data_IF_837111517705
#
_entry.id   IF_837111517705
#
_cell.length_a   1.000
_cell.length_b   1.000
_cell.length_c   1.000
_cell.angle_alpha   90.00
_cell.angle_beta   90.00
_cell.angle_gamma   90.00
#
_symmetry.space_group_name_H-M   'P 1'
#
loop_
_entity.id
_entity.type
_entity.pdbx_description
1 polymer ?
#
# COMPACT_ATOMS: atom_id res chain seq x y z
N UNK A 1 -83.05 51.72 -119.06
CA UNK A 1 -82.12 52.51 -118.98
C UNK A 1 -81.97 52.52 -117.11
N UNK A 2 -83.21 52.33 -116.29
CA UNK A 2 -82.85 53.06 -114.45
C UNK A 2 -82.26 51.57 -114.19
N UNK A 3 -82.95 50.20 -114.33
CA UNK A 3 -82.44 49.35 -113.97
C UNK A 3 -80.73 48.86 -114.17
N UNK A 4 -80.24 49.02 -115.13
CA UNK A 4 -79.35 48.67 -115.80
C UNK A 4 -78.14 49.99 -114.87
N UNK A 5 -78.49 51.10 -114.97
CA UNK A 5 -77.75 52.40 -114.14
C UNK A 5 -77.73 51.83 -112.55
N UNK A 6 -79.12 51.38 -111.77
CA UNK A 6 -78.87 50.81 -110.70
C UNK A 6 -78.20 49.35 -110.07
N UNK A 7 -77.90 48.54 -111.41
CA UNK A 7 -76.85 47.79 -111.08
C UNK A 7 -75.48 47.61 -111.59
N UNK A 8 -75.22 48.91 -112.56
CA UNK A 8 -73.94 49.86 -112.13
C UNK A 8 -73.42 50.16 -110.51
N UNK A 9 -74.48 51.20 -110.31
CA UNK A 9 -74.49 51.98 -108.95
C UNK A 9 -73.56 51.06 -107.71
N UNK A 10 -74.72 49.93 -108.10
CA UNK A 10 -74.95 48.53 -106.92
C UNK A 10 -73.32 48.00 -107.26
N UNK A 11 -72.39 48.08 -108.65
CA UNK A 11 -71.34 47.21 -108.51
C UNK A 11 -70.28 47.99 -108.27
N UNK A 12 -70.45 49.28 -108.40
CA UNK A 12 -69.59 50.43 -107.98
C UNK A 12 -69.64 51.14 -106.35
N UNK A 13 -70.47 50.41 -105.98
CA UNK A 13 -70.88 50.86 -104.33
C UNK A 13 -70.00 49.21 -103.87
N UNK A 14 -70.28 48.25 -104.57
CA UNK A 14 -68.90 46.97 -104.03
C UNK A 14 -67.55 47.10 -104.22
N UNK A 15 -67.23 47.80 -105.00
CA UNK A 15 -65.76 48.30 -105.00
C UNK A 15 -64.83 48.92 -104.47
N UNK A 16 -66.23 50.31 -104.39
CA UNK A 16 -65.89 51.07 -103.22
C UNK A 16 -65.84 50.50 -101.48
N UNK A 17 -66.32 49.76 -101.59
CA UNK A 17 -66.38 48.48 -99.87
C UNK A 17 -65.29 48.08 -99.95
N UNK A 18 -65.04 47.28 -100.86
CA UNK A 18 -63.52 46.50 -100.83
C UNK A 18 -62.48 46.85 -100.67
N UNK A 19 -62.33 48.35 -101.53
CA UNK A 19 -60.71 49.06 -101.49
C UNK A 19 -60.83 49.87 -100.23
N UNK A 20 -62.56 49.79 -99.39
CA UNK A 20 -62.44 50.35 -98.81
C UNK A 20 -61.66 49.56 -97.38
N UNK A 21 -61.94 48.77 -97.36
CA UNK A 21 -61.77 47.33 -96.72
C UNK A 21 -60.50 47.10 -96.50
N UNK A 22 -59.61 47.20 -97.91
CA UNK A 22 -58.58 46.65 -98.26
C UNK A 22 -57.61 47.72 -98.05
N UNK A 23 -58.42 48.87 -97.41
CA UNK A 23 -57.40 49.97 -97.11
C UNK A 23 -57.03 50.27 -95.46
N UNK A 24 -58.39 49.45 -94.81
CA UNK A 24 -58.38 49.32 -93.71
C UNK A 24 -57.51 48.02 -93.05
N UNK A 25 -57.81 47.24 -93.82
CA UNK A 25 -56.86 45.68 -93.39
C UNK A 25 -54.92 46.56 -93.60
N UNK A 26 -54.81 47.12 -94.77
CA UNK A 26 -53.55 47.62 -94.56
C UNK A 26 -53.15 48.38 -93.60
N UNK A 27 -54.10 49.15 -92.84
CA UNK A 27 -53.51 50.47 -92.39
C UNK A 27 -53.65 49.10 -90.64
N UNK A 28 -54.56 48.52 -90.41
CA UNK A 28 -54.54 47.64 -89.46
C UNK A 28 -53.47 46.62 -89.12
N UNK A 29 -52.58 46.05 -90.22
CA UNK A 29 -51.70 44.91 -90.06
C UNK A 29 -51.06 45.00 -89.52
N UNK A 30 -50.62 45.83 -89.05
CA UNK A 30 -49.13 45.86 -88.34
C UNK A 30 -49.58 45.90 -86.63
N UNK A 31 -50.51 46.40 -86.64
CA UNK A 31 -51.31 46.11 -85.38
C UNK A 31 -51.32 44.76 -84.97
N UNK A 32 -52.37 43.93 -86.04
CA UNK A 32 -52.57 42.83 -85.83
C UNK A 32 -51.05 41.72 -85.84
N UNK A 33 -50.25 41.94 -86.31
CA UNK A 33 -49.14 41.25 -86.18
C UNK A 33 -48.15 41.73 -84.88
N UNK A 34 -48.32 43.07 -84.39
CA UNK A 34 -47.61 43.03 -83.00
C UNK A 34 -48.87 42.03 -82.05
N UNK A 35 -50.09 42.35 -82.20
CA UNK A 35 -50.87 41.86 -81.21
C UNK A 35 -50.83 39.81 -80.92
N UNK A 36 -50.56 39.62 -82.40
CA UNK A 36 -50.48 38.26 -82.69
C UNK A 36 -48.97 37.68 -81.96
N UNK A 37 -47.84 38.53 -82.41
CA UNK A 37 -46.81 38.69 -81.61
C UNK A 37 -46.36 38.56 -80.39
N UNK A 38 -47.36 39.61 -79.87
CA UNK A 38 -47.36 39.55 -78.10
C UNK A 38 -47.98 38.35 -77.36
N UNK A 39 -49.20 37.99 -78.18
CA UNK A 39 -50.06 36.41 -77.59
C UNK A 39 -49.25 35.30 -77.85
N UNK A 40 -48.11 35.28 -79.03
CA UNK A 40 -47.70 34.11 -79.09
C UNK A 40 -46.41 34.09 -77.97
N UNK A 41 -45.54 35.68 -77.72
CA UNK A 41 -44.64 35.45 -76.78
C UNK A 41 -44.94 35.08 -75.56
N UNK A 42 -46.42 35.66 -74.82
CA UNK A 42 -46.67 35.50 -73.52
C UNK A 42 -47.46 33.79 -73.57
N UNK A 43 -47.59 33.02 -74.50
CA UNK A 43 -48.20 31.84 -74.56
C UNK A 43 -46.83 30.96 -74.40
N UNK A 44 -45.71 31.37 -75.22
CA UNK A 44 -43.74 30.74 -75.36
C UNK A 44 -43.50 30.98 -73.87
N UNK A 45 -44.13 32.02 -73.29
CA UNK A 45 -43.38 32.18 -71.98
C UNK A 45 -43.92 31.29 -70.63
N UNK A 46 -45.58 31.24 -71.23
CA UNK A 46 -46.05 30.76 -70.27
C UNK A 46 -46.04 29.35 -69.96
N UNK A 47 -45.60 28.58 -70.95
CA UNK A 47 -45.47 27.32 -71.78
C UNK A 47 -43.91 26.44 -70.55
N UNK A 48 -43.10 27.83 -70.90
CA UNK A 48 -41.86 27.62 -70.39
C UNK A 48 -41.05 27.80 -69.00
N UNK A 49 -42.36 28.96 -68.17
CA UNK A 49 -42.31 29.49 -66.72
C UNK A 49 -43.21 28.26 -66.02
N UNK A 50 -44.73 27.33 -66.69
CA UNK A 50 -45.02 25.86 -66.30
C UNK A 50 -43.79 25.16 -66.17
N UNK A 51 -43.03 25.03 -66.94
CA UNK A 51 -42.17 23.90 -66.90
C UNK A 51 -40.71 23.90 -65.82
N UNK A 52 -40.44 25.35 -65.62
CA UNK A 52 -39.57 25.70 -64.89
C UNK A 52 -40.01 25.93 -63.69
N UNK A 53 -41.02 25.83 -63.14
CA UNK A 53 -42.39 26.11 -61.69
C UNK A 53 -41.57 24.39 -61.36
N UNK A 54 -42.37 23.46 -62.05
CA UNK A 54 -42.64 22.05 -62.14
C UNK A 54 -41.21 21.39 -61.40
N UNK A 55 -40.10 22.07 -62.57
CA UNK A 55 -38.81 21.58 -62.06
C UNK A 55 -38.52 21.80 -60.82
N UNK A 56 -38.32 23.22 -60.71
CA UNK A 56 -38.06 23.78 -59.17
C UNK A 56 -38.45 23.02 -58.21
N UNK A 57 -39.96 22.67 -58.34
CA UNK A 57 -40.49 21.73 -57.15
C UNK A 57 -40.28 21.00 -56.72
N UNK A 58 -39.94 19.96 -57.73
CA UNK A 58 -39.18 18.52 -57.54
C UNK A 58 -38.01 18.54 -56.76
N UNK A 59 -37.04 19.56 -57.45
CA UNK A 59 -35.99 19.82 -56.90
C UNK A 59 -35.85 20.41 -55.31
N UNK A 60 -36.77 21.21 -55.08
CA UNK A 60 -36.90 21.48 -53.54
C UNK A 60 -37.05 20.15 -52.84
N UNK A 61 -38.14 19.16 -53.54
CA UNK A 61 -38.74 18.27 -52.65
C UNK A 61 -37.30 17.56 -52.78
N UNK A 62 -36.83 16.94 -53.96
CA UNK A 62 -35.88 16.35 -53.79
C UNK A 62 -34.33 16.51 -52.50
N UNK A 63 -34.20 17.71 -52.44
CA UNK A 63 -33.08 18.68 -51.49
C UNK A 63 -34.01 18.22 -50.19
N UNK A 64 -35.52 18.57 -50.09
CA UNK A 64 -35.56 18.49 -48.44
C UNK A 64 -35.47 17.25 -48.43
N UNK A 65 -35.93 16.01 -48.90
CA UNK A 65 -35.61 14.74 -48.63
C UNK A 65 -34.02 13.91 -48.13
N UNK A 66 -33.59 14.71 -49.16
CA UNK A 66 -31.75 14.28 -48.99
C UNK A 66 -31.33 14.87 -47.62
N UNK A 67 -31.57 16.15 -47.21
CA UNK A 67 -31.32 16.77 -46.23
C UNK A 67 -31.57 16.13 -45.13
N UNK A 68 -33.38 15.54 -44.97
CA UNK A 68 -34.13 15.10 -44.17
C UNK A 68 -32.93 13.73 -43.60
N UNK A 69 -33.17 13.09 -44.73
CA UNK A 69 -32.30 11.44 -44.79
C UNK A 69 -30.58 11.79 -43.79
N UNK A 70 -30.00 12.11 -44.12
CA UNK A 70 -28.76 12.86 -43.48
C UNK A 70 -29.13 13.45 -42.15
N UNK A 71 -29.69 14.03 -42.23
CA UNK A 71 -30.52 14.59 -40.88
C UNK A 71 -30.72 13.24 -39.89
N UNK A 72 -31.40 12.55 -40.45
CA UNK A 72 -31.59 11.52 -39.56
C UNK A 72 -30.78 10.19 -39.27
N UNK A 73 -29.78 10.12 -40.22
CA UNK A 73 -29.04 9.14 -40.11
C UNK A 73 -27.59 9.59 -39.18
N UNK A 74 -27.44 10.96 -39.06
CA UNK A 74 -26.32 11.93 -38.07
C UNK A 74 -26.78 11.52 -37.12
N UNK A 75 -28.56 11.46 -37.07
CA UNK A 75 -29.19 11.79 -35.24
C UNK A 75 -29.11 10.46 -34.90
N UNK A 76 -29.38 9.13 -35.60
CA UNK A 76 -29.13 7.87 -35.25
C UNK A 76 -27.88 7.58 -34.87
N UNK A 77 -26.44 7.67 -36.01
CA UNK A 77 -25.06 7.69 -35.12
C UNK A 77 -25.09 8.20 -34.02
N UNK A 78 -25.40 9.61 -33.92
CA UNK A 78 -24.99 9.92 -32.79
C UNK A 78 -26.09 9.08 -31.51
N UNK A 79 -27.60 8.90 -31.20
CA UNK A 79 -28.01 8.60 -30.30
C UNK A 79 -27.53 7.01 -30.00
N UNK A 80 -26.88 6.30 -31.25
CA UNK A 80 -26.18 4.76 -30.57
C UNK A 80 -24.96 5.49 -29.94
N UNK A 81 -24.05 5.96 -30.54
CA UNK A 81 -22.87 7.01 -29.75
C UNK A 81 -22.87 6.87 -28.25
N UNK A 82 -23.93 7.70 -27.63
CA UNK A 82 -24.41 8.23 -26.67
C UNK A 82 -25.36 7.02 -25.71
N UNK A 83 -25.82 6.01 -26.27
CA UNK A 83 -26.28 4.60 -26.19
C UNK A 83 -24.93 4.27 -25.46
N UNK A 84 -23.91 3.54 -26.36
CA UNK A 84 -22.75 3.25 -26.33
C UNK A 84 -21.76 3.19 -25.44
N UNK A 85 -22.12 5.12 -24.99
CA UNK A 85 -21.19 5.68 -23.90
C UNK A 85 -21.89 5.33 -22.04
N UNK A 86 -23.13 5.29 -22.55
CA UNK A 86 -23.75 5.62 -21.34
C UNK A 86 -23.65 3.37 -20.89
N UNK A 87 -23.20 2.99 -22.01
CA UNK A 87 -24.01 1.55 -21.85
C UNK A 87 -22.31 1.16 -20.98
N UNK A 88 -21.10 1.84 -21.24
CA UNK A 88 -19.71 1.78 -21.21
C UNK A 88 -19.41 1.68 -19.85
N UNK A 89 -20.31 3.15 -19.95
CA UNK A 89 -20.00 3.89 -18.05
C UNK A 89 -20.30 2.79 -17.07
N UNK A 90 -21.74 2.67 -17.49
CA UNK A 90 -22.87 1.59 -16.48
C UNK A 90 -22.31 0.21 -16.45
N UNK A 91 -21.71 -0.20 -17.37
CA UNK A 91 -21.30 -1.43 -16.98
C UNK A 91 -19.32 -1.47 -16.39
N UNK A 92 -18.83 -0.86 -17.13
CA UNK A 92 -17.12 -0.57 -16.37
C UNK A 92 -17.45 -0.07 -14.78
N UNK A 93 -18.14 0.50 -13.94
CA UNK A 93 -18.78 0.89 -12.79
C UNK A 93 -18.68 -0.79 -11.96
N UNK A 94 -19.89 -0.65 -12.37
CA UNK A 94 -20.25 -2.49 -12.24
C UNK A 94 -19.39 -3.34 -11.78
N UNK A 95 -18.53 -3.71 -13.18
CA UNK A 95 -17.44 -4.41 -13.10
C UNK A 95 -16.40 -4.20 -12.21
N UNK A 96 -16.26 -3.01 -11.63
CA UNK A 96 -15.08 -2.53 -11.01
C UNK A 96 -15.84 -2.87 -9.58
N UNK A 97 -17.01 -2.49 -9.31
CA UNK A 97 -17.65 -3.25 -8.06
C UNK A 97 -17.43 -4.45 -7.72
N UNK A 98 -17.71 -5.40 -8.71
CA UNK A 98 -17.73 -6.86 -8.57
C UNK A 98 -16.46 -7.26 -7.99
N UNK A 99 -15.53 -6.58 -8.80
CA UNK A 99 -14.01 -6.72 -9.37
C UNK A 99 -13.50 -6.63 -7.92
N UNK A 100 -13.37 -5.28 -7.11
CA UNK A 100 -13.15 -5.12 -6.14
C UNK A 100 -13.75 -6.03 -4.79
N UNK A 101 -14.99 -6.39 -4.94
CA UNK A 101 -14.94 -7.12 -3.82
C UNK A 101 -14.79 -8.60 -4.08
N UNK A 102 -14.60 -9.16 -5.36
CA UNK A 102 -14.02 -10.88 -5.40
C UNK A 102 -12.44 -10.33 -5.22
N UNK A 103 -11.82 -9.49 -6.02
CA UNK A 103 -10.30 -9.24 -5.44
C UNK A 103 -10.23 -9.30 -3.52
N UNK A 104 -11.22 -8.75 -3.04
CA UNK A 104 -10.58 -8.27 -1.78
C UNK A 104 -11.51 -10.18 -0.93
N UNK A 105 -12.62 -10.88 -1.36
CA UNK A 105 -12.97 -11.88 -0.79
C UNK A 105 -11.78 -12.92 -1.23
N UNK A 106 -11.15 -13.22 -2.40
CA UNK A 106 -9.74 -14.11 -2.80
C UNK A 106 -8.59 -13.76 -1.74
N UNK A 107 -8.39 -12.37 -1.77
CA UNK A 107 -7.27 -12.35 -0.36
C UNK A 107 -7.74 -12.72 0.57
N UNK A 108 -8.54 -12.82 1.05
CA UNK A 108 -9.22 -13.27 2.73
C UNK A 108 -9.12 -14.17 2.53
N UNK A 109 -9.69 -15.28 1.22
CA UNK A 109 -9.59 -16.72 1.46
C UNK A 109 -8.67 -17.19 1.54
N UNK A 110 -7.60 -17.02 0.24
CA UNK A 110 -6.23 -17.61 -0.17
C UNK A 110 -5.20 -17.05 0.53
N UNK A 111 -5.09 -16.14 1.15
CA UNK A 111 -3.65 -15.27 1.38
C UNK A 111 -3.36 -15.08 2.86
N UNK A 112 -4.83 -14.27 3.41
CA UNK A 112 -5.24 -13.98 4.95
C UNK A 112 -5.41 -14.91 5.75
N UNK A 113 -5.24 -16.40 6.34
CA UNK A 113 -5.48 -16.96 7.25
C UNK A 113 -5.10 -15.86 8.44
N UNK A 114 -6.27 -15.04 8.91
CA UNK A 114 -6.10 -14.03 10.52
C UNK A 114 -5.82 -15.34 11.34
N UNK A 115 -6.29 -16.51 11.01
CA UNK A 115 -6.41 -17.59 12.27
C UNK A 115 -5.02 -18.04 12.82
N UNK A 116 -4.85 -18.67 11.75
CA UNK A 116 -3.39 -18.87 11.75
C UNK A 116 -2.50 -18.32 12.28
N UNK A 117 -2.33 -16.97 11.55
CA UNK A 117 -1.27 -15.87 11.90
C UNK A 117 -1.58 -15.15 13.72
N UNK A 118 -3.11 -15.25 14.07
CA UNK A 118 -3.18 -14.77 15.72
C UNK A 118 -2.89 -16.00 16.38
N UNK A 119 -3.11 -17.21 15.68
CA UNK A 119 -2.26 -18.58 16.50
C UNK A 119 -1.20 -18.43 16.58
N UNK A 120 -0.07 -18.46 15.77
CA UNK A 120 1.68 -17.89 15.69
C UNK A 120 1.69 -16.80 16.40
N UNK A 121 1.60 -16.00 16.39
CA UNK A 121 1.58 -14.68 17.33
C UNK A 121 1.31 -14.80 18.91
N UNK A 122 0.04 -15.77 19.09
CA UNK A 122 0.35 -16.27 20.63
C UNK A 122 1.50 -16.81 20.82
N UNK A 123 1.69 -18.07 20.31
CA UNK A 123 2.79 -19.09 20.35
C UNK A 123 3.87 -18.60 20.06
N UNK A 124 4.38 -17.29 19.59
CA UNK A 124 5.66 -16.58 19.52
C UNK A 124 5.85 -15.74 20.78
N UNK A 125 4.17 -14.98 21.58
CA UNK A 125 4.78 -15.00 22.85
C UNK A 125 4.44 -15.60 23.85
N UNK A 126 4.08 -16.76 24.04
CA UNK A 126 4.46 -17.69 24.89
C UNK A 126 5.74 -17.99 24.35
N UNK A 127 6.53 -18.35 23.72
CA UNK A 127 7.75 -18.69 23.71
C UNK A 127 8.63 -17.62 24.86
N UNK A 128 8.10 -16.63 24.20
CA UNK A 128 9.12 -15.37 24.22
C UNK A 128 8.94 -15.03 26.26
N UNK A 129 7.88 -15.59 26.34
CA UNK A 129 7.76 -15.33 28.01
C UNK A 129 8.72 -16.44 28.36
N UNK A 130 8.56 -17.77 28.06
CA UNK A 130 9.44 -18.95 28.75
C UNK A 130 11.08 -18.16 29.06
N UNK A 131 10.77 -18.04 27.41
CA UNK A 131 12.57 -17.44 27.34
C UNK A 131 12.86 -16.56 28.23
N UNK A 132 12.25 -15.59 28.44
CA UNK A 132 12.78 -14.37 29.37
C UNK A 132 12.76 -14.81 30.42
N UNK A 133 11.70 -15.86 31.29
CA UNK A 133 11.85 -16.94 32.71
C UNK A 133 13.16 -17.28 32.59
N UNK A 134 13.19 -18.31 31.74
CA UNK A 134 14.68 -19.23 31.53
C UNK A 134 15.88 -18.27 31.85
N UNK A 135 15.62 -16.96 31.16
CA UNK A 135 16.94 -16.23 31.12
C UNK A 135 17.30 -15.76 32.77
N UNK A 136 16.30 -15.32 33.05
CA UNK A 136 15.85 -14.44 35.14
C UNK A 136 16.19 -16.02 35.70
N UNK A 137 16.11 -17.25 34.97
CA UNK A 137 16.71 -18.02 36.08
C UNK A 137 18.20 -18.01 36.55
N UNK A 138 19.05 -18.12 34.66
CA UNK A 138 19.95 -18.18 34.65
C UNK A 138 21.23 -17.20 35.12
N UNK A 139 20.35 -15.71 35.28
CA UNK A 139 21.12 -14.33 35.86
C UNK A 139 21.08 -14.43 37.36
N UNK A 140 19.39 -15.31 37.96
CA UNK A 140 19.89 -15.62 39.15
C UNK A 140 20.84 -16.34 39.92
N UNK A 141 20.88 -17.60 39.00
CA UNK A 141 22.20 -18.45 39.17
C UNK A 141 23.35 -17.96 39.04
N UNK A 142 23.93 -17.23 37.90
CA UNK A 142 25.11 -16.58 37.88
C UNK A 142 25.56 -15.57 38.48
N UNK A 143 24.52 -14.70 39.27
CA UNK A 143 24.53 -14.24 40.41
C UNK A 143 25.20 -14.53 41.60
N UNK A 144 24.19 -15.78 42.30
CA UNK A 144 24.80 -16.60 43.24
C UNK A 144 25.86 -17.15 42.90
N UNK A 145 26.49 -17.35 41.76
CA UNK A 145 27.76 -18.01 41.61
C UNK A 145 28.89 -17.19 41.95
N UNK A 146 28.38 -16.03 41.11
CA UNK A 146 29.52 -14.77 41.19
C UNK A 146 29.45 -14.08 43.03
N UNK A 147 28.41 -14.19 43.63
CA UNK A 147 28.43 -13.68 45.21
C UNK A 147 29.43 -15.33 45.78
N UNK A 148 29.36 -16.74 45.27
CA UNK A 148 30.21 -17.29 45.56
C UNK A 148 31.43 -17.21 45.81
N UNK A 149 31.50 -16.71 44.35
CA UNK A 149 33.11 -16.66 43.81
C UNK A 149 34.41 -15.45 44.86
N UNK A 150 33.26 -14.47 45.19
CA UNK A 150 33.59 -13.07 45.36
C UNK A 150 33.77 -13.28 46.97
N UNK A 151 32.84 -13.99 47.43
CA UNK A 151 33.05 -14.97 48.90
C UNK A 151 34.29 -15.67 49.31
N UNK A 152 34.53 -16.27 48.20
CA UNK A 152 35.98 -17.25 48.33
C UNK A 152 37.21 -16.87 48.04
N UNK A 153 37.21 -15.65 46.92
CA UNK A 153 38.04 -14.84 47.00
C UNK A 153 38.54 -14.03 47.81
N UNK A 154 37.53 -13.13 48.33
CA UNK A 154 37.53 -12.71 49.80
C UNK A 154 38.42 -13.57 51.07
N UNK A 155 37.37 -14.33 51.04
CA UNK A 155 37.85 -15.32 52.34
C UNK A 155 39.55 -15.49 51.56
N UNK A 156 40.17 -16.09 50.89
CA UNK A 156 41.25 -16.44 50.21
C UNK A 156 42.43 -15.60 50.24
N UNK A 157 41.95 -14.37 49.78
CA UNK A 157 42.32 -12.76 50.29
C UNK A 157 43.11 -12.90 52.26
N UNK A 158 41.75 -12.96 52.96
CA UNK A 158 41.43 -11.96 54.09
C UNK A 158 42.49 -13.28 54.62
N UNK A 159 43.05 -14.48 54.49
CA UNK A 159 43.19 -15.97 55.13
C UNK A 159 44.66 -15.41 54.93
N UNK A 160 45.34 -14.65 53.64
CA UNK A 160 46.54 -14.99 53.23
C UNK A 160 46.96 -13.42 54.18
N UNK A 161 46.45 -12.48 54.64
CA UNK A 161 46.78 -11.53 54.83
C UNK A 161 46.78 -11.70 56.70
N UNK A 162 45.97 -12.77 57.19
CA UNK A 162 45.99 -13.21 58.33
C UNK A 162 47.14 -13.36 58.59
N UNK A 163 47.76 -14.81 57.94
CA UNK A 163 49.04 -15.54 58.09
C UNK A 163 49.92 -14.22 58.66
N UNK A 164 50.18 -13.26 58.09
CA UNK A 164 50.68 -12.32 58.00
C UNK A 164 50.62 -11.25 59.43
N UNK A 165 49.39 -11.32 59.78
CA UNK A 165 49.25 -10.71 61.01
C UNK A 165 48.75 -10.98 62.17
N UNK A 166 49.67 -12.39 62.55
CA UNK A 166 49.19 -13.36 63.74
C UNK A 166 49.89 -12.25 64.79
N UNK A 167 50.68 -11.72 64.48
CA UNK A 167 51.06 -11.03 66.35
C UNK A 167 50.54 -9.69 66.77
N UNK A 168 49.18 -9.99 66.15
CA UNK A 168 48.32 -8.46 66.43
C UNK A 168 47.45 -9.51 67.25
N UNK A 169 47.32 -10.84 67.43
CA UNK A 169 46.45 -11.95 68.38
C UNK A 169 46.68 -11.62 69.80
N UNK A 170 45.73 -11.72 70.80
CA UNK A 170 46.08 -11.81 72.21
C UNK A 170 47.30 -12.79 72.82
N UNK A 171 48.25 -13.06 73.34
CA UNK A 171 48.30 -13.64 73.95
C UNK A 171 48.35 -14.54 75.11
N UNK A 172 48.51 -14.76 76.29
CA UNK A 172 48.29 -15.35 77.46
C UNK A 172 48.29 -14.60 78.69
N UNK A 173 49.80 -13.66 78.15
CA UNK A 173 49.87 -12.16 78.91
C UNK A 173 49.30 -10.74 78.41
N UNK A 174 49.11 -11.05 77.17
CA UNK A 174 48.90 -8.92 76.91
C UNK A 174 47.61 -9.37 75.64
N UNK A 175 46.92 -8.62 75.80
CA UNK A 175 45.67 -8.66 74.78
C UNK A 175 46.01 -8.12 73.34
N UNK A 176 45.26 -8.71 72.42
CA UNK A 176 45.81 -8.32 70.94
C UNK A 176 45.03 -7.30 70.40
N UNK A 177 45.25 -6.92 69.31
CA UNK A 177 44.52 -5.29 69.18
C UNK A 177 42.90 -5.11 68.58
N UNK A 178 42.73 -6.17 68.16
CA UNK A 178 41.07 -7.16 68.28
C UNK A 178 40.46 -7.07 69.24
N UNK A 179 41.07 -7.91 70.31
CA UNK A 179 40.59 -8.29 71.69
C UNK A 179 40.28 -6.78 72.83
N UNK A 180 39.25 -6.35 72.47
CA UNK A 180 38.57 -4.88 73.54
C UNK A 180 37.61 -5.36 75.07
N UNK A 181 37.96 -5.18 75.60
CA UNK A 181 37.83 -5.46 77.04
C UNK A 181 36.70 -5.11 76.61
N UNK A 182 35.22 -3.92 75.93
CA UNK A 182 34.47 -3.37 76.43
C UNK A 182 34.17 -2.31 75.16
N UNK A 183 34.04 -3.78 74.15
CA UNK A 183 33.33 -3.39 72.49
C UNK A 183 32.99 -4.40 72.20
N UNK A 184 32.35 -4.08 70.77
CA UNK A 184 31.83 -5.53 69.71
C UNK A 184 32.90 -5.86 69.25
N UNK A 185 32.89 -7.32 69.23
CA UNK A 185 34.11 -8.40 68.65
C UNK A 185 33.86 -7.59 67.03
N UNK A 186 34.78 -7.61 66.16
CA UNK A 186 34.62 -7.57 64.82
C UNK A 186 34.54 -8.87 64.13
N UNK A 187 33.47 -8.57 63.58
CA UNK A 187 32.75 -10.11 63.04
C UNK A 187 33.33 -10.03 61.50
N UNK A 188 33.99 -10.98 61.08
CA UNK A 188 34.36 -11.28 59.37
C UNK A 188 34.01 -12.71 59.40
N UNK A 189 33.32 -12.88 58.12
CA UNK A 189 32.90 -14.65 57.72
C UNK A 189 32.16 -15.36 58.78
N UNK A 190 31.12 -14.84 59.63
CA UNK A 190 30.11 -14.91 61.09
C UNK A 190 31.36 -15.43 62.56
N UNK A 191 32.91 -15.36 62.25
CA UNK A 191 33.75 -15.64 62.88
C UNK A 191 34.58 -14.18 63.35
N UNK A 192 34.69 -14.12 64.94
CA UNK A 192 35.29 -12.80 65.29
C UNK A 192 36.73 -12.90 64.82
N UNK A 193 37.38 -11.44 64.19
CA UNK A 193 38.56 -11.66 63.53
C UNK A 193 39.56 -12.38 64.58
N UNK A 194 39.71 -12.29 65.81
CA UNK A 194 40.72 -12.63 66.65
C UNK A 194 41.05 -14.38 66.19
N UNK A 195 39.77 -14.72 66.57
CA UNK A 195 39.46 -16.06 66.50
C UNK A 195 39.77 -16.83 65.47
N UNK A 196 39.62 -15.90 63.80
CA UNK A 196 40.05 -16.60 63.29
C UNK A 196 41.66 -16.16 62.87
N UNK A 197 42.40 -15.20 62.82
CA UNK A 197 43.71 -15.13 63.36
C UNK A 197 44.51 -16.48 63.98
N UNK A 198 44.00 -17.07 64.96
CA UNK A 198 44.36 -17.65 65.99
C UNK A 198 44.62 -19.20 65.44
N UNK A 199 42.95 -19.51 64.60
CA UNK A 199 42.74 -20.58 63.54
C UNK A 199 43.71 -20.46 62.03
N UNK A 200 43.71 -19.91 61.83
CA UNK A 200 44.62 -19.24 60.42
C UNK A 200 46.50 -19.78 61.06
N UNK A 201 46.78 -18.97 62.37
CA UNK A 201 47.96 -19.20 62.59
C UNK A 201 48.41 -20.73 62.93
N UNK A 202 47.45 -21.58 63.88
CA UNK A 202 47.64 -22.44 64.27
C UNK A 202 47.65 -23.60 63.20
N UNK A 203 46.69 -23.75 62.53
CA UNK A 203 46.70 -25.02 60.98
C UNK A 203 47.79 -24.21 59.89
N UNK A 204 48.88 -23.36 60.32
CA UNK A 204 49.77 -22.90 59.39
C UNK A 204 50.97 -23.09 60.64
N UNK A 205 50.84 -23.86 61.74
CA UNK A 205 51.66 -24.49 62.75
C UNK A 205 51.72 -25.67 63.12
N UNK A 206 50.76 -26.36 62.67
CA UNK A 206 50.54 -27.72 62.60
C UNK A 206 51.03 -28.61 61.99
N UNK A 207 51.51 -28.03 60.47
CA UNK A 207 52.79 -29.06 60.29
C UNK A 207 54.02 -29.13 60.53
N UNK A 208 54.02 -28.34 61.58
CA UNK A 208 55.57 -28.23 62.19
C UNK A 208 55.66 -29.11 63.13
N UNK A 209 54.39 -28.66 63.88
CA UNK A 209 54.83 -29.98 65.43
C UNK A 209 53.68 -31.13 64.80
N UNK A 210 53.40 -32.12 63.64
CA UNK A 210 53.87 -32.68 63.08
C UNK A 210 55.31 -33.57 62.73
N UNK A 211 56.03 -32.56 62.07
CA UNK A 211 57.64 -32.78 62.04
C UNK A 211 58.43 -32.86 62.91
N UNK A 212 57.98 -31.84 64.26
CA UNK A 212 58.60 -32.09 65.63
C UNK A 212 58.83 -33.23 66.37
N UNK A 213 57.29 -33.62 66.21
CA UNK A 213 56.55 -35.34 66.78
C UNK A 213 57.58 -36.25 65.97
N UNK A 214 57.42 -35.97 65.12
CA UNK A 214 58.02 -37.23 63.71
C UNK A 214 59.98 -37.22 63.98
N UNK A 215 60.35 -35.79 64.56
CA UNK A 215 61.88 -36.20 64.67
C UNK A 215 62.04 -36.33 66.16
N UNK A 216 61.69 -36.03 66.87
CA UNK A 216 61.32 -36.71 68.12
C UNK A 216 61.17 -38.65 68.42
N UNK A 217 60.13 -39.09 67.77
CA UNK A 217 59.89 -40.55 67.70
C UNK A 217 61.23 -41.02 66.76
N UNK A 218 62.12 -40.20 65.65
CA UNK A 218 63.23 -40.66 65.19
C UNK A 218 64.36 -40.73 66.51
N UNK A 219 64.76 -40.00 67.18
CA UNK A 219 64.91 -39.86 68.06
C UNK A 219 65.16 -40.70 68.79
N UNK A 220 64.01 -41.32 70.14
CA UNK A 220 63.57 -42.34 70.82
C UNK A 220 63.40 -43.28 70.32
N UNK A 221 63.50 -43.71 69.25
CA UNK A 221 63.35 -45.72 68.59
C UNK A 221 64.88 -45.66 68.59
N UNK A 222 66.05 -45.05 68.57
CA UNK A 222 67.22 -45.25 68.01
C UNK A 222 68.39 -45.54 69.53
N UNK A 223 67.32 -45.08 71.07
CA UNK A 223 68.12 -45.33 72.15
C UNK A 223 67.14 -46.71 72.58
N UNK A 224 66.49 -47.28 72.05
CA UNK A 224 65.56 -48.59 72.71
C UNK A 224 66.08 -49.62 71.68
N UNK A 225 66.76 -49.43 70.69
CA UNK A 225 67.04 -50.66 70.02
C UNK A 225 68.40 -51.56 70.66
N UNK A 226 69.04 -50.59 71.45
CA UNK A 226 70.66 -51.44 72.05
C UNK A 226 70.46 -52.19 73.35
N UNK A 227 68.95 -52.36 73.81
CA UNK A 227 68.68 -52.94 75.30
C UNK A 227 68.41 -54.52 75.70
N UNK A 228 68.11 -55.39 74.63
CA UNK A 228 67.18 -56.16 74.52
C UNK A 228 68.55 -57.68 74.38
N UNK A 229 69.30 -58.62 75.14
CA UNK A 229 69.92 -59.71 74.85
C UNK A 229 69.13 -60.95 74.61
N UNK A 230 69.78 -61.47 73.86
CA UNK A 230 68.33 -62.87 73.58
C UNK A 230 68.82 -63.61 74.77
N UNK A 231 67.43 -63.88 74.94
CA UNK A 231 67.20 -65.66 75.64
C UNK A 231 67.43 -66.55 75.38
N UNK A 232 68.53 -67.22 75.57
CA UNK A 232 68.77 -68.81 75.15
C UNK A 232 67.80 -69.70 74.50
#
# INVERSE_FOLDING_TARGET
MQYQQHIQNNFQSIVDLYYHQAKLSGENRLNEIRASTRVQAWHKMHKLRVKYKKIRFSTVIIQKFARGYIARMLMKRNNDSRYNERNIKYFSYHATQIQRHFRGYHYRKYYINWSTRKAYLQFLKTKNQDFLEELKKVEVDENQQLKVRQEQLARTEFESLAKNLHHLSSTQTIAGVYNRPFGNKDMVFDLDVESHLKVVFHSNYEWEKKRQMSRYAKTNKLNYSNKLKPLK
#
